data_IF_032280381015
#
_entry.id   IF_032280381015
#
_cell.length_a   1.000
_cell.length_b   1.000
_cell.length_c   1.000
_cell.angle_alpha   90.00
_cell.angle_beta   90.00
_cell.angle_gamma   90.00
#
_symmetry.space_group_name_H-M   'P 1'
#
loop_
_entity.id
_entity.type
_entity.pdbx_description
1 polymer ?
#
# COMPACT_ATOMS: atom_id res chain seq x y z
N UNK A 1 -8.78 17.38 14.73
CA UNK A 1 -8.17 16.30 13.78
C UNK A 1 -8.69 15.86 13.07
N UNK A 2 -8.62 15.52 11.29
CA UNK A 2 -9.86 15.38 10.10
C UNK A 2 -8.72 14.57 9.59
N UNK A 3 -9.46 13.56 9.20
CA UNK A 3 -8.40 12.70 7.93
C UNK A 3 -8.35 13.44 6.47
N UNK A 4 -7.36 13.32 6.48
CA UNK A 4 -6.23 14.05 5.26
C UNK A 4 -6.08 12.47 4.30
N UNK A 5 -6.34 12.50 2.75
CA UNK A 5 -5.23 11.98 1.82
C UNK A 5 -3.90 11.84 1.63
N UNK A 6 -3.27 10.91 2.18
CA UNK A 6 -1.92 11.12 1.62
C UNK A 6 -1.14 11.08 0.65
N UNK A 7 -1.21 11.81 -0.24
CA UNK A 7 -0.85 11.56 -1.70
C UNK A 7 0.38 11.09 -2.21
N UNK A 8 1.90 10.96 -1.42
CA UNK A 8 2.99 10.09 -1.33
C UNK A 8 2.46 9.01 -1.24
N UNK A 9 1.52 8.37 -0.82
CA UNK A 9 1.29 6.87 -1.03
C UNK A 9 0.33 6.10 -2.28
N UNK A 10 -0.49 7.31 -2.89
CA UNK A 10 -1.65 7.00 -4.07
C UNK A 10 -0.47 6.44 -5.47
N UNK A 11 0.71 6.48 -5.32
CA UNK A 11 1.90 5.66 -6.76
C UNK A 11 1.82 3.94 -6.13
N UNK A 12 2.07 3.81 -4.72
CA UNK A 12 1.53 2.30 -4.48
C UNK A 12 0.87 1.18 -4.65
N UNK A 13 1.27 0.14 -4.70
CA UNK A 13 0.14 -0.51 -4.60
C UNK A 13 -0.92 -0.68 -3.88
N UNK A 14 -1.85 -1.11 -3.89
CA UNK A 14 -2.77 -1.44 -2.67
C UNK A 14 -2.76 -1.77 -1.40
N UNK A 15 -1.72 -3.06 -1.48
CA UNK A 15 -1.77 -3.72 -0.78
C UNK A 15 -0.70 -3.16 0.29
N UNK A 16 0.57 -2.16 -0.35
CA UNK A 16 1.29 -1.71 0.30
C UNK A 16 0.66 -0.51 1.09
N UNK A 17 -0.72 0.40 0.35
CA UNK A 17 -1.35 1.16 0.66
C UNK A 17 -1.69 0.77 2.05
N UNK A 18 -2.51 -0.13 2.36
CA UNK A 18 -3.25 -0.71 3.17
C UNK A 18 -2.61 -1.23 4.56
N UNK A 19 -1.15 -2.01 4.19
CA UNK A 19 -0.49 -2.32 4.96
C UNK A 19 0.51 -1.33 5.78
N UNK A 20 0.95 -0.37 5.21
CA UNK A 20 1.52 0.98 5.81
C UNK A 20 0.09 1.88 7.08
N UNK A 21 -1.18 1.57 6.39
CA UNK A 21 -2.19 2.18 7.46
C UNK A 21 -2.12 1.35 8.51
N UNK A 22 -1.93 -0.20 7.99
CA UNK A 22 -2.50 -1.63 9.20
C UNK A 22 -0.98 -1.26 10.33
N UNK A 23 0.19 -0.64 10.02
CA UNK A 23 1.28 -0.85 10.76
C UNK A 23 1.29 0.26 11.66
N UNK A 24 1.30 1.54 11.46
CA UNK A 24 0.92 2.88 12.15
C UNK A 24 -0.32 2.49 12.95
N UNK A 25 -1.47 1.94 12.74
CA UNK A 25 -2.50 1.43 13.53
C UNK A 25 -2.43 0.78 14.46
N UNK A 26 -1.44 -0.49 14.12
CA UNK A 26 -1.53 -1.17 15.13
C UNK A 26 -0.34 -0.87 15.83
N UNK A 27 1.10 -0.09 15.27
CA UNK A 27 1.57 -0.01 16.32
C UNK A 27 1.47 1.29 17.43
N UNK A 28 0.59 2.23 16.83
CA UNK A 28 0.26 2.96 17.96
C UNK A 28 -1.18 2.38 19.20
N UNK A 29 -2.30 1.64 18.16
CA UNK A 29 -2.62 1.16 19.82
C UNK A 29 -1.96 0.21 20.04
N UNK A 30 -1.10 -0.57 19.92
CA UNK A 30 -0.43 -1.63 20.95
C UNK A 30 -0.11 -0.64 21.84
N UNK A 31 0.62 -0.32 21.93
CA UNK A 31 1.39 1.43 22.81
C UNK A 31 0.50 1.52 23.89
N UNK A 32 -0.55 2.09 23.07
CA UNK A 32 -1.57 2.87 24.18
C UNK A 32 -2.54 1.69 24.71
N UNK A 33 -2.86 0.79 24.46
CA UNK A 33 -3.78 -0.27 25.13
C UNK A 33 -3.73 -0.76 26.16
N UNK A 34 -2.78 0.00 27.34
CA UNK A 34 -2.24 -0.59 28.60
C UNK A 34 -2.70 0.87 28.88
N UNK A 35 -2.83 1.91 28.95
CA UNK A 35 -3.56 3.51 28.85
C UNK A 35 -5.33 3.05 29.90
N UNK A 36 -4.99 4.25 31.23
CA UNK A 36 -6.40 4.02 31.54
C UNK A 36 -7.70 4.03 30.52
N UNK A 37 -7.31 5.50 29.88
CA UNK A 37 -8.57 6.04 28.65
C UNK A 37 -8.53 5.59 27.01
N UNK A 38 -8.08 4.25 27.12
CA UNK A 38 -7.41 3.35 25.74
C UNK A 38 -8.86 3.18 25.35
N UNK A 39 -9.68 3.34 25.69
CA UNK A 39 -11.13 3.30 24.68
C UNK A 39 -11.05 4.51 23.81
N UNK A 40 -10.61 5.76 24.03
CA UNK A 40 -10.31 6.55 23.00
C UNK A 40 -9.82 6.13 21.77
N UNK A 41 -8.69 5.35 21.97
CA UNK A 41 -8.04 4.82 20.30
C UNK A 41 -9.05 4.48 19.32
N UNK A 42 -10.57 4.38 19.60
CA UNK A 42 -11.05 4.28 18.33
C UNK A 42 -11.10 5.41 17.46
N UNK A 43 -10.95 6.59 18.06
CA UNK A 43 -11.07 7.83 17.47
C UNK A 43 -9.83 7.72 16.68
N UNK A 44 -8.91 7.37 17.00
CA UNK A 44 -7.53 7.32 15.95
C UNK A 44 -7.81 6.41 14.64
N UNK A 45 -8.45 5.04 15.44
CA UNK A 45 -8.62 4.35 14.36
C UNK A 45 -8.93 4.48 13.36
N UNK A 46 -10.57 4.97 13.48
CA UNK A 46 -11.18 5.55 12.53
C UNK A 46 -10.69 6.47 11.68
N UNK A 47 -9.85 7.93 12.55
CA UNK A 47 -8.88 8.85 11.55
C UNK A 47 -8.21 8.20 10.51
N UNK A 48 -7.72 7.03 10.95
CA UNK A 48 -6.54 6.52 9.81
C UNK A 48 -7.51 5.51 8.52
N UNK A 49 -8.48 5.12 9.65
CA UNK A 49 -9.44 4.17 8.35
C UNK A 49 -9.75 5.16 7.50
N UNK A 50 -10.47 6.28 7.47
CA UNK A 50 -11.17 7.46 6.98
C UNK A 50 -10.03 7.82 6.03
N UNK A 51 -8.70 8.21 6.68
CA UNK A 51 -7.31 9.08 5.91
C UNK A 51 -6.78 7.65 4.72
N UNK A 52 -7.18 6.35 4.77
CA UNK A 52 -6.80 5.32 3.94
C UNK A 52 -8.03 5.52 3.04
N UNK A 53 -9.26 5.33 3.29
CA UNK A 53 -10.23 5.27 2.36
C UNK A 53 -10.15 6.82 1.29
N UNK A 54 -9.47 8.12 1.81
CA UNK A 54 -9.57 9.20 1.10
C UNK A 54 -8.08 9.14 0.28
N UNK A 55 -7.30 8.12 0.74
CA UNK A 55 -5.67 8.35 -0.29
C UNK A 55 -6.42 7.05 -1.26
N UNK A 56 -7.23 5.75 -1.10
CA UNK A 56 -7.55 5.30 -2.41
C UNK A 56 -8.75 5.95 -3.50
N UNK A 57 -9.21 6.81 -2.69
CA UNK A 57 -10.27 7.81 -3.50
C UNK A 57 -9.42 8.62 -4.38
N UNK A 58 -8.25 8.86 -4.05
CA UNK A 58 -7.40 10.09 -4.59
C UNK A 58 -6.49 9.09 -5.83
N UNK A 59 -6.52 7.84 -5.28
CA UNK A 59 -5.75 6.75 -6.27
C UNK A 59 -6.46 6.43 -7.61
N UNK A 60 -7.38 6.32 -7.46
CA UNK A 60 -8.11 5.76 -8.38
C UNK A 60 -9.03 7.10 -8.43
N UNK A 61 -9.07 8.76 -8.42
CA UNK A 61 -10.05 9.30 -8.58
C UNK A 61 -11.54 9.22 -8.63
N UNK A 62 -11.19 8.55 -7.60
CA UNK A 62 -13.08 8.67 -7.02
C UNK A 62 -13.89 9.06 -6.01
N UNK A 63 -14.88 8.64 -5.49
CA UNK A 63 -15.08 9.03 -4.46
C UNK A 63 -14.79 7.97 -2.95
N UNK A 64 -14.55 8.58 -2.07
CA UNK A 64 -14.87 7.36 -1.02
C UNK A 64 -16.12 6.19 -0.84
N UNK A 65 -17.59 6.60 -1.46
CA UNK A 65 -18.34 5.83 -1.21
C UNK A 65 -18.20 4.68 -2.28
N UNK A 66 -17.73 4.81 -3.48
CA UNK A 66 -17.74 4.35 -3.90
C UNK A 66 -16.12 3.14 -4.25
N UNK A 67 -15.24 3.69 -3.31
CA UNK A 67 -14.16 2.89 -2.73
C UNK A 67 -14.90 1.60 -1.78
N UNK A 68 -15.72 2.68 -0.84
CA UNK A 68 -15.81 1.60 -0.02
C UNK A 68 -17.03 0.36 -0.50
N UNK A 69 -18.07 0.80 -1.28
CA UNK A 69 -18.39 -0.22 -2.57
C UNK A 69 -17.83 -1.31 -2.64
N UNK A 70 -16.47 -1.30 -3.81
CA UNK A 70 -15.62 -1.75 -4.15
C UNK A 70 -14.65 -2.64 -2.91
N UNK A 71 -14.39 -2.04 -2.07
CA UNK A 71 -13.19 -2.78 -1.09
C UNK A 71 -13.90 -3.08 0.34
N UNK A 72 -14.76 -3.05 0.25
CA UNK A 72 -15.94 -3.26 1.81
C UNK A 72 -16.22 -4.57 1.71
N UNK A 73 -15.90 -6.07 2.66
CA UNK A 73 -16.38 -6.91 2.87
C UNK A 73 -17.10 -7.18 3.84
N UNK A 74 -17.49 -7.53 4.22
CA UNK A 74 -18.11 -8.42 6.18
C UNK A 74 -17.40 -7.08 6.82
N UNK A 75 -18.41 -5.92 6.12
CA UNK A 75 -17.68 -4.38 7.12
C UNK A 75 -16.55 -4.11 7.43
N UNK A 76 -15.66 -5.03 6.77
CA UNK A 76 -14.14 -4.76 6.73
C UNK A 76 -13.61 -3.87 5.37
N UNK A 77 -12.85 -3.53 5.74
CA UNK A 77 -12.09 -2.67 4.42
C UNK A 77 -10.64 -4.04 3.77
N UNK A 78 -11.39 -4.55 2.84
CA UNK A 78 -10.40 -5.69 2.12
C UNK A 78 -9.76 -5.39 1.23
N UNK A 79 -8.58 -5.86 1.03
CA UNK A 79 -7.37 -5.84 -0.22
C UNK A 79 -7.26 -7.24 -0.55
N UNK A 80 -7.62 -7.57 -1.88
CA UNK A 80 -7.19 -9.06 -2.41
C UNK A 80 -6.20 -8.97 -3.34
N UNK A 81 -5.21 -9.93 -3.24
CA UNK A 81 -3.89 -9.85 -3.80
C UNK A 81 -3.30 -11.35 -4.10
N UNK A 82 -2.87 -11.73 -5.37
CA UNK A 82 -2.14 -12.66 -5.89
C UNK A 82 -0.36 -12.91 -4.96
N UNK A 83 -0.32 -14.03 -4.71
CA UNK A 83 0.75 -14.51 -4.01
C UNK A 83 0.69 -16.15 -4.54
N UNK A 84 1.98 -16.28 -5.58
CA UNK A 84 2.57 -17.82 -5.53
C UNK A 84 0.99 -18.02 -6.01
N UNK A 85 0.39 -17.86 -7.16
CA UNK A 85 -0.95 -18.49 -7.88
C UNK A 85 -2.05 -18.29 -6.71
N UNK A 86 -2.22 -18.08 -5.72
CA UNK A 86 -2.97 -18.18 -4.93
C UNK A 86 -3.43 -16.67 -4.11
N UNK A 87 -5.18 -16.77 -4.99
CA UNK A 87 -5.52 -15.48 -4.03
C UNK A 87 -5.64 -15.08 -2.72
N UNK A 88 -4.82 -14.21 -2.08
CA UNK A 88 -4.96 -13.93 -0.62
C UNK A 88 -5.88 -12.77 -0.19
N UNK A 89 -6.10 -12.19 1.03
CA UNK A 89 -7.02 -11.55 0.83
C UNK A 89 -6.36 -10.98 2.29
N UNK A 90 -5.94 -9.37 2.54
CA UNK A 90 -5.56 -8.53 3.97
C UNK A 90 -6.69 -7.14 4.15
N UNK A 91 -7.02 -7.46 5.66
CA UNK A 91 -8.09 -6.74 6.36
C UNK A 91 -7.38 -5.06 6.78
N UNK A 92 -8.40 -4.39 7.03
CA UNK A 92 -7.61 -3.30 7.79
C UNK A 92 -7.93 -3.36 9.23
N UNK A 93 -6.96 -3.45 10.19
CA UNK A 93 -6.90 -3.37 11.28
C UNK A 93 -8.32 -3.14 11.98
N UNK A 94 -8.79 -4.48 12.64
CA UNK A 94 -10.00 -4.58 13.73
C UNK A 94 -9.74 -4.95 14.91
N UNK A 95 -10.04 -4.33 16.39
CA UNK A 95 -9.37 -4.88 17.31
C UNK A 95 -10.80 -3.92 18.55
N UNK A 96 -10.52 -5.07 19.70
CA UNK A 96 -11.68 -4.15 20.70
C UNK A 96 -10.59 -3.54 21.79
N UNK A 97 -10.64 -2.26 21.90
CA UNK A 97 -9.77 -1.43 22.79
C UNK A 97 -10.12 -1.17 24.47
N UNK A 98 -10.07 -2.84 24.50
CA UNK A 98 -10.32 -3.31 26.21
C UNK A 98 -8.47 -2.95 26.38
N UNK A 99 -8.71 -2.45 27.46
CA UNK A 99 -7.61 -2.10 28.25
C UNK A 99 -6.54 -3.59 28.44
N UNK A 100 -5.79 -3.35 28.06
CA UNK A 100 -4.64 -5.04 28.41
C UNK A 100 -4.01 -4.18 29.90
N UNK A 101 -4.19 -5.25 31.05
CA UNK A 101 -3.55 -5.32 32.33
C UNK A 101 -2.07 -5.76 32.64
N UNK A 102 -1.79 -6.52 31.51
CA UNK A 102 -0.48 -7.36 31.19
C UNK A 102 0.45 -6.47 30.26
N UNK A 103 1.17 -5.51 30.41
CA UNK A 103 2.20 -5.48 29.31
C UNK A 103 2.98 -6.39 28.78
N UNK A 104 3.21 -6.36 27.30
CA UNK A 104 3.48 -7.52 26.52
C UNK A 104 4.79 -7.98 27.28
N UNK A 105 4.61 -9.04 27.37
CA UNK A 105 5.74 -10.32 27.66
C UNK A 105 6.96 -10.49 26.98
N UNK A 106 7.09 -9.21 25.19
CA UNK A 106 7.64 -9.64 24.67
C UNK A 106 9.42 -8.69 25.22
N UNK A 107 10.38 -9.34 24.52
CA UNK A 107 11.51 -8.34 24.89
C UNK A 107 11.18 -7.36 23.63
N UNK A 108 11.17 -6.46 24.43
CA UNK A 108 10.58 -4.82 23.53
C UNK A 108 12.25 -4.41 22.56
N UNK A 109 12.94 -4.98 23.25
CA UNK A 109 14.49 -4.53 22.31
C UNK A 109 14.87 -5.22 21.29
N UNK A 110 13.95 -6.13 21.09
CA UNK A 110 13.97 -6.94 19.92
C UNK A 110 13.37 -6.17 18.51
N UNK A 111 14.11 -5.28 18.05
CA UNK A 111 13.87 -4.65 16.64
C UNK A 111 12.81 -5.68 15.91
N UNK A 112 11.64 -5.41 15.65
CA UNK A 112 10.92 -6.35 14.92
C UNK A 112 11.58 -6.57 13.86
N UNK A 113 11.86 -8.11 13.44
CA UNK A 113 12.29 -7.99 12.24
C UNK A 113 11.25 -7.67 11.00
N UNK A 114 11.16 -6.20 10.18
CA UNK A 114 10.33 -6.34 9.32
C UNK A 114 10.73 -7.42 8.03
N UNK A 115 10.39 -9.02 8.71
CA UNK A 115 9.98 -9.40 7.79
C UNK A 115 9.95 -8.61 6.27
N UNK A 116 10.25 -8.38 5.29
CA UNK A 116 10.10 -7.55 3.90
C UNK A 116 9.48 -8.39 3.20
N UNK A 117 8.27 -9.08 2.70
CA UNK A 117 7.52 -9.38 2.17
C UNK A 117 8.37 -9.71 0.76
N UNK A 118 9.46 -10.39 0.55
CA UNK A 118 10.48 -11.04 0.28
C UNK A 118 9.83 -10.80 -2.02
N UNK A 119 8.38 -11.62 -1.42
CA UNK A 119 7.59 -11.60 -2.74
C UNK A 119 7.66 -9.74 -3.21
N UNK A 120 7.62 -8.88 -2.82
CA UNK A 120 7.10 -7.45 -3.15
C UNK A 120 8.05 -6.41 -3.07
N UNK A 121 8.32 -5.73 -3.77
CA UNK A 121 9.46 -4.98 -3.96
C UNK A 121 8.70 -3.46 -3.45
N UNK A 122 9.17 -2.64 -2.83
CA UNK A 122 8.88 -1.38 -2.78
C UNK A 122 9.33 -0.57 -3.78
N UNK A 123 8.56 0.87 -3.94
CA UNK A 123 9.17 1.73 -5.19
C UNK A 123 11.16 2.10 -4.56
N UNK A 124 11.64 2.22 -3.21
CA UNK A 124 12.73 1.96 -3.28
C UNK A 124 13.74 1.05 -3.30
N UNK A 125 13.03 -0.33 -3.01
CA UNK A 125 14.07 -1.63 -3.28
C UNK A 125 14.13 -1.63 -4.92
N UNK A 126 12.85 -1.08 -5.26
CA UNK A 126 12.63 -1.12 -7.18
C UNK A 126 13.98 -0.44 -7.85
N UNK A 127 14.20 0.82 -7.24
CA UNK A 127 15.52 1.64 -7.53
C UNK A 127 16.70 1.14 -7.16
N UNK A 128 16.95 0.91 -5.67
CA UNK A 128 18.04 0.22 -5.67
C UNK A 128 18.37 -0.66 -6.37
N UNK A 129 17.24 -1.67 -6.93
CA UNK A 129 17.79 -2.74 -7.64
C UNK A 129 18.52 -2.13 -8.92
N UNK A 130 18.48 -1.20 -9.37
CA UNK A 130 18.99 -0.66 -10.61
C UNK A 130 18.98 -1.46 -11.19
N UNK A 131 17.66 -2.37 -11.89
CA UNK A 131 17.26 -2.97 -12.76
C UNK A 131 15.93 -2.14 -13.94
N UNK A 132 16.20 -2.05 -14.85
CA UNK A 132 15.07 -1.52 -15.64
C UNK A 132 13.98 -2.69 -16.29
N UNK A 133 12.30 -2.27 -15.23
CA UNK A 133 11.35 -3.51 -15.10
C UNK A 133 11.38 -3.56 -16.88
N UNK A 134 11.29 -3.19 -17.82
CA UNK A 134 11.23 -3.30 -19.26
C UNK A 134 12.42 -4.23 -19.60
N UNK A 135 13.10 -3.28 -19.98
CA UNK A 135 14.53 -4.09 -20.85
C UNK A 135 15.57 -5.26 -19.56
N UNK A 136 15.74 -5.37 -18.54
CA UNK A 136 16.22 -5.80 -17.64
C UNK A 136 17.55 -5.13 -17.48
N UNK A 137 18.02 -4.06 -18.43
CA UNK A 137 19.41 -2.88 -18.39
C UNK A 137 19.29 -2.30 -17.01
N UNK A 138 21.00 -2.69 -16.83
CA UNK A 138 21.49 -2.31 -15.37
C UNK A 138 21.68 -0.38 -15.27
N UNK A 139 21.52 0.40 -14.46
CA UNK A 139 22.37 1.33 -14.28
C UNK A 139 21.25 2.29 -13.90
N UNK A 140 21.80 3.57 -13.79
CA UNK A 140 20.78 4.78 -13.46
C UNK A 140 18.96 4.49 -14.10
N UNK A 141 17.97 4.40 -13.14
CA UNK A 141 16.68 4.54 -13.14
C UNK A 141 16.09 5.68 -13.29
N UNK A 142 15.17 6.34 -14.05
CA UNK A 142 13.90 7.14 -13.70
C UNK A 142 12.86 6.39 -13.21
N UNK A 143 11.91 7.11 -12.49
CA UNK A 143 10.89 6.37 -12.27
C UNK A 143 9.76 6.62 -13.05
N UNK A 144 8.52 6.32 -14.19
CA UNK A 144 7.98 6.49 -14.97
C UNK A 144 6.84 6.46 -13.84
N UNK A 145 5.56 8.10 -14.21
CA UNK A 145 4.07 7.55 -13.33
C UNK A 145 3.38 7.84 -14.19
N UNK A 146 2.14 6.40 -14.53
CA UNK A 146 0.83 6.30 -14.94
C UNK A 146 -0.22 7.37 -14.42
N UNK A 147 -0.67 8.32 -15.13
CA UNK A 147 -1.85 8.71 -14.39
C UNK A 147 -2.90 8.25 -14.39
N UNK A 148 -3.50 7.01 -14.99
CA UNK A 148 -4.60 6.13 -14.30
C UNK A 148 -4.43 4.45 -14.73
N UNK A 149 -4.72 4.16 -14.23
CA UNK A 149 -4.61 2.47 -13.93
C UNK A 149 -5.67 1.36 -15.43
N UNK A 150 -6.79 2.49 -15.69
CA UNK A 150 -7.56 2.25 -16.51
C UNK A 150 -6.88 2.31 -18.02
N UNK A 151 -5.69 3.40 -18.32
CA UNK A 151 -5.28 3.67 -19.23
C UNK A 151 -4.35 2.09 -20.08
N UNK A 152 -3.58 1.88 -18.71
CA UNK A 152 -3.17 0.23 -18.95
C UNK A 152 -3.66 -0.66 -19.63
N UNK A 153 -4.25 -0.35 -21.06
CA UNK A 153 -5.05 -1.47 -21.82
C UNK A 153 -4.05 -1.58 -22.88
N UNK A 154 -3.77 -3.44 -22.68
CA UNK A 154 -2.97 -3.98 -23.67
C UNK A 154 -2.08 -5.16 -23.39
N UNK A 155 -1.39 -5.95 -23.66
CA UNK A 155 -1.49 -7.39 -23.78
C UNK A 155 0.87 -7.06 -23.16
N UNK A 156 1.06 -5.97 -23.36
CA UNK A 156 2.55 -5.78 -23.01
C UNK A 156 3.05 -6.24 -21.72
N UNK A 157 3.78 -7.10 -21.11
CA UNK A 157 4.38 -7.43 -20.07
C UNK A 157 4.15 -6.66 -18.72
N UNK A 158 4.71 -5.72 -19.31
CA UNK A 158 5.13 -4.26 -18.12
C UNK A 158 3.49 -3.58 -17.52
N UNK A 159 2.60 -3.29 -18.94
CA UNK A 159 0.81 -2.62 -18.21
C UNK A 159 -0.10 -3.55 -17.82
N UNK A 160 0.13 -5.67 -17.81
CA UNK A 160 -0.23 -6.48 -17.00
C UNK A 160 0.44 -6.70 -15.89
N UNK A 161 1.65 -6.51 -15.24
CA UNK A 161 2.11 -6.75 -14.02
C UNK A 161 1.53 -4.57 -13.41
N UNK A 162 1.68 -3.80 -13.97
CA UNK A 162 1.00 -2.57 -13.46
C UNK A 162 -0.36 -2.69 -12.89
N UNK A 163 -1.29 -3.17 -13.83
CA UNK A 163 -2.76 -3.32 -13.63
C UNK A 163 -2.74 -4.62 -12.76
N UNK A 164 -1.88 -5.95 -12.40
CA UNK A 164 -1.99 -6.80 -11.52
C UNK A 164 -1.65 -6.37 -10.14
N UNK A 165 -0.69 -6.03 -10.16
CA UNK A 165 -0.20 -5.00 -8.93
C UNK A 165 -0.97 -3.46 -8.83
N UNK A 166 -1.84 -3.31 -9.55
CA UNK A 166 -2.68 -2.15 -9.14
C UNK A 166 -1.45 -1.00 -8.46
N UNK A 167 -0.65 -0.69 -9.30
CA UNK A 167 0.45 0.33 -8.93
C UNK A 167 0.39 0.97 -10.39
N UNK A 168 1.36 2.32 -9.57
CA UNK A 168 1.42 3.76 -10.77
C UNK A 168 2.41 3.73 -11.49
N UNK A 169 3.36 3.06 -10.92
CA UNK A 169 5.14 3.06 -11.02
C UNK A 169 5.29 2.32 -11.57
N UNK A 170 6.70 2.43 -12.89
CA UNK A 170 7.57 1.52 -13.51
C UNK A 170 9.02 2.15 -13.27
N UNK A 171 10.34 1.65 -13.10
CA UNK A 171 11.15 2.01 -13.19
C UNK A 171 11.79 1.44 -14.71
N UNK A 172 12.38 2.71 -15.10
CA UNK A 172 13.05 2.44 -16.57
C UNK A 172 14.11 3.03 -16.46
N UNK A 173 15.10 2.46 -17.65
CA UNK A 173 16.29 3.23 -18.55
C UNK A 173 15.85 4.37 -19.02
N UNK A 174 16.90 5.56 -19.14
CA UNK A 174 16.31 6.52 -19.59
C UNK A 174 15.71 6.57 -21.49
N UNK A 175 16.80 5.38 -21.87
CA UNK A 175 16.41 4.81 -23.22
C UNK A 175 14.78 4.36 -23.22
N UNK A 176 14.69 3.30 -21.91
CA UNK A 176 13.30 3.08 -22.17
C UNK A 176 12.35 4.24 -22.32
N UNK A 177 12.59 5.13 -20.87
CA UNK A 177 11.77 5.74 -20.49
C UNK A 177 11.38 6.77 -21.87
N UNK A 178 12.41 7.31 -22.57
CA UNK A 178 11.98 8.03 -24.05
C UNK A 178 11.49 7.24 -24.83
N UNK A 179 11.04 5.76 -25.09
CA UNK A 179 10.62 5.55 -26.17
C UNK A 179 9.32 5.35 -25.68
N UNK A 180 8.68 5.11 -24.37
CA UNK A 180 7.99 5.06 -23.97
C UNK A 180 7.19 7.07 -24.09
N UNK A 181 7.33 7.70 -23.87
CA UNK A 181 6.91 9.06 -24.18
C UNK A 181 6.59 9.18 -25.56
N UNK A 182 7.40 8.49 -26.95
CA UNK A 182 7.37 8.73 -28.32
C UNK A 182 6.16 7.40 -28.35
N UNK A 183 5.50 6.70 -27.43
CA UNK A 183 4.35 5.97 -27.75
C UNK A 183 4.85 4.65 -28.45
N UNK A 184 6.29 4.10 -28.51
CA UNK A 184 6.40 3.44 -29.18
C UNK A 184 6.89 1.81 -28.31
N UNK A 185 6.61 2.18 -27.34
CA UNK A 185 6.59 0.88 -26.36
C UNK A 185 5.57 1.09 -25.30
#
# INVERSE_FOLDING_TARGET
>A
WKPKCRSGLIFNDDLEILDRYNRETVGFCNYYLIANNCVVLHNFRYIMEYSMYKTFAGKYRSTVRKINKKYRLNKLFTVKYEQQGVIKSRTFYKTSFKRRTTAFNGSCDIEPYSIADVSRTNLTDRLKAEKCELCGATGKLIMHHVRNLKDLKGKESWKRLMSARKRKTIALCPSCHRLRHLGKV
#
